data_IF_372681609043
#
_entry.id   IF_372681609043
#
_cell.length_a   1.000
_cell.length_b   1.000
_cell.length_c   1.000
_cell.angle_alpha   90.00
_cell.angle_beta   90.00
_cell.angle_gamma   90.00
#
_symmetry.space_group_name_H-M   'P 1'
#
loop_
_entity.id
_entity.type
_entity.pdbx_description
1 polymer ?
#
# COMPACT_ATOMS: atom_id res chain seq x y z
N UNK A 1 13.28 -1.39 -1.10
CA UNK A 1 13.78 -2.25 0.44
C UNK A 1 13.30 -1.12 1.57
N UNK A 2 13.62 -2.51 2.38
CA UNK A 2 12.63 -2.39 4.23
C UNK A 2 12.97 -0.93 4.36
N UNK A 3 12.51 -0.08 5.02
CA UNK A 3 12.82 1.25 5.34
C UNK A 3 13.20 0.91 7.02
N UNK A 4 14.27 0.27 6.99
CA UNK A 4 14.81 0.56 8.73
C UNK A 4 15.46 1.72 9.03
N UNK A 5 14.28 1.34 10.18
CA UNK A 5 14.05 3.00 11.08
C UNK A 5 15.36 2.66 12.53
N UNK A 6 16.06 4.11 12.07
CA UNK A 6 17.57 4.07 13.04
C UNK A 6 16.71 4.41 14.17
N UNK A 7 17.01 4.64 15.31
CA UNK A 7 17.16 5.32 16.62
C UNK A 7 17.64 6.83 15.78
N UNK A 8 16.68 7.71 16.63
CA UNK A 8 17.17 9.58 16.34
C UNK A 8 16.74 9.76 14.39
N UNK A 9 16.75 8.94 13.83
CA UNK A 9 16.01 9.16 12.45
C UNK A 9 14.67 10.03 12.30
N UNK A 10 14.55 11.02 11.77
CA UNK A 10 13.39 11.56 11.23
C UNK A 10 12.60 10.73 11.25
N UNK A 11 12.40 9.77 10.82
CA UNK A 11 11.28 8.85 10.38
C UNK A 11 10.66 7.90 11.59
N UNK A 12 11.64 7.77 12.77
CA UNK A 12 11.06 6.91 13.88
C UNK A 12 10.51 8.01 14.68
N UNK A 13 9.67 9.03 14.79
CA UNK A 13 9.31 9.61 15.33
C UNK A 13 8.74 9.35 16.72
N UNK A 14 9.06 10.50 18.10
CA UNK A 14 8.86 10.30 19.35
C UNK A 14 7.38 10.81 19.52
N UNK A 15 6.32 9.92 19.71
CA UNK A 15 5.06 10.55 20.13
C UNK A 15 4.60 10.69 21.42
N UNK A 16 5.52 11.29 22.38
CA UNK A 16 5.62 11.52 23.33
C UNK A 16 5.46 13.29 24.09
N UNK A 17 5.30 13.64 23.17
CA UNK A 17 5.18 14.99 23.72
C UNK A 17 3.27 15.32 23.64
N UNK A 18 2.77 15.81 25.48
CA UNK A 18 1.72 15.90 25.87
C UNK A 18 1.00 17.29 25.60
N UNK A 19 -0.04 17.10 24.95
CA UNK A 19 -0.48 18.17 24.65
C UNK A 19 -1.96 18.45 25.15
N UNK A 20 -2.44 19.62 26.14
CA UNK A 20 -3.25 20.16 27.22
C UNK A 20 -4.09 20.95 26.69
N UNK A 21 -5.43 20.90 26.71
CA UNK A 21 -6.02 21.97 26.55
C UNK A 21 -6.06 23.40 27.37
N UNK A 22 -6.70 24.48 27.31
CA UNK A 22 -6.62 25.51 28.29
C UNK A 22 -7.01 25.43 29.41
N UNK A 23 -8.06 24.95 29.61
CA UNK A 23 -8.79 24.24 30.56
C UNK A 23 -7.99 23.22 31.36
N UNK A 24 -6.51 22.83 31.04
CA UNK A 24 -5.78 21.76 32.02
C UNK A 24 -6.20 20.75 31.42
N UNK A 25 -7.11 20.19 30.82
CA UNK A 25 -6.87 18.41 30.44
C UNK A 25 -6.30 18.24 29.60
N UNK A 26 -5.70 16.67 29.62
CA UNK A 26 -4.63 16.64 28.65
C UNK A 26 -5.59 15.74 27.53
N UNK A 27 -5.24 15.98 26.44
CA UNK A 27 -5.62 16.02 25.51
C UNK A 27 -5.46 14.51 24.34
N UNK A 28 -3.85 14.24 24.12
CA UNK A 28 -3.64 13.50 23.05
C UNK A 28 -1.99 13.70 23.23
N UNK A 29 -1.36 12.13 23.09
CA UNK A 29 0.11 12.89 22.88
C UNK A 29 0.88 12.86 21.45
N UNK A 30 1.77 13.41 21.33
CA UNK A 30 2.14 13.78 19.64
C UNK A 30 3.62 13.65 19.26
N UNK A 31 4.42 13.75 17.80
CA UNK A 31 5.71 13.50 17.91
C UNK A 31 6.09 15.13 18.03
N UNK A 32 7.63 15.29 18.89
CA UNK A 32 7.95 16.15 18.85
C UNK A 32 8.14 17.17 17.63
N UNK A 33 8.14 16.89 16.42
CA UNK A 33 7.82 17.84 15.16
C UNK A 33 6.85 18.43 15.23
N UNK A 34 5.43 18.16 15.52
CA UNK A 34 4.03 18.28 15.91
C UNK A 34 4.28 19.58 16.89
N UNK A 35 4.49 19.28 17.75
CA UNK A 35 4.61 20.05 19.24
C UNK A 35 5.86 21.25 18.82
N UNK A 36 6.90 21.09 18.32
CA UNK A 36 7.37 22.61 17.43
C UNK A 36 6.97 23.08 16.59
N UNK A 37 5.62 22.58 15.66
CA UNK A 37 4.96 23.35 15.05
C UNK A 37 3.99 24.00 15.24
N UNK A 38 3.43 23.40 16.96
CA UNK A 38 2.21 24.65 17.54
C UNK A 38 3.32 25.80 17.91
N UNK A 39 4.34 25.38 18.76
CA UNK A 39 5.13 25.78 19.40
C UNK A 39 5.97 27.31 18.42
N UNK A 40 5.91 27.02 17.12
CA UNK A 40 6.40 27.96 16.25
C UNK A 40 5.30 28.70 15.39
N UNK A 41 4.21 29.01 16.03
CA UNK A 41 2.90 29.57 14.85
C UNK A 41 1.90 29.98 16.70
N UNK A 42 2.93 30.38 17.92
CA UNK A 42 2.38 30.91 18.86
C UNK A 42 0.75 30.19 18.99
N UNK A 43 0.46 28.81 18.74
CA UNK A 43 -0.58 28.29 18.62
C UNK A 43 -0.54 27.59 20.00
N UNK A 44 0.36 27.02 20.97
CA UNK A 44 0.67 26.58 22.13
C UNK A 44 1.82 27.46 22.61
N UNK A 45 1.60 26.74 24.53
CA UNK A 45 3.00 27.35 25.04
C UNK A 45 3.63 26.14 26.10
N UNK A 46 5.07 26.15 26.02
CA UNK A 46 5.28 25.44 27.04
C UNK A 46 5.05 25.29 28.30
N UNK A 47 4.58 24.21 29.12
CA UNK A 47 4.16 23.95 30.19
C UNK A 47 4.90 23.37 31.66
N UNK A 48 5.53 22.36 30.69
CA UNK A 48 6.60 21.25 31.41
C UNK A 48 7.66 20.54 30.11
N UNK A 49 8.66 19.41 30.69
CA UNK A 49 9.35 19.12 29.80
C UNK A 49 8.38 18.12 28.73
N UNK A 50 8.50 18.51 28.10
CA UNK A 50 7.90 17.59 26.92
C UNK A 50 6.06 17.81 26.51
N UNK A 51 5.57 19.08 27.46
CA UNK A 51 4.35 19.41 27.57
C UNK A 51 3.75 20.76 27.39
N UNK A 52 2.96 20.93 26.53
CA UNK A 52 2.42 22.10 25.58
C UNK A 52 0.89 22.28 25.94
N UNK A 53 0.78 23.31 26.21
CA UNK A 53 -0.98 23.81 25.81
C UNK A 53 -1.37 24.60 24.95
N UNK A 54 -2.44 24.35 24.24
CA UNK A 54 -3.17 24.97 23.20
C UNK A 54 -3.16 26.73 24.11
N UNK A 55 -3.26 27.83 23.13
CA UNK A 55 -3.83 28.95 23.43
C UNK A 55 -4.61 29.74 23.37
N UNK A 56 -5.49 28.28 22.41
CA UNK A 56 -6.90 28.56 21.64
C UNK A 56 -7.83 27.77 22.36
N UNK A 57 -9.02 28.05 21.83
CA UNK A 57 -10.48 26.92 22.57
C UNK A 57 -9.98 26.31 21.53
N UNK A 58 -9.54 24.46 21.51
CA UNK A 58 -9.79 23.60 20.09
C UNK A 58 -11.69 22.75 19.95
N UNK A 59 -12.13 22.95 18.91
CA UNK A 59 -13.28 22.54 18.68
C UNK A 59 -13.81 20.92 19.46
N UNK A 60 -12.67 20.17 19.98
CA UNK A 60 -12.82 18.99 20.80
C UNK A 60 -11.66 19.01 21.62
N UNK A 61 -12.23 17.83 22.83
CA UNK A 61 -11.54 18.05 24.07
C UNK A 61 -10.25 16.74 23.81
N UNK A 62 -10.32 16.05 22.60
CA UNK A 62 -8.92 15.14 22.81
C UNK A 62 -9.61 13.95 23.29
N UNK A 63 -9.18 12.91 23.70
CA UNK A 63 -9.28 11.60 24.27
C UNK A 63 -9.94 11.75 25.61
N UNK A 64 -10.80 10.60 25.80
CA UNK A 64 -11.27 10.76 27.14
C UNK A 64 -10.09 10.40 28.27
N UNK A 65 -10.75 10.67 29.70
CA UNK A 65 -9.82 10.10 30.35
C UNK A 65 -9.22 8.82 30.65
N UNK A 66 -10.55 8.24 30.18
CA UNK A 66 -9.91 6.15 30.26
C UNK A 66 -9.90 5.98 28.81
N UNK A 67 -9.43 6.49 28.37
CA UNK A 67 -8.77 6.65 26.48
C UNK A 67 -7.13 6.41 27.14
N UNK A 68 -7.01 4.89 27.74
CA UNK A 68 -5.27 5.33 28.01
C UNK A 68 -4.01 5.57 26.47
N UNK A 69 -4.65 4.77 25.49
CA UNK A 69 -3.77 3.97 24.64
C UNK A 69 -3.27 5.80 23.64
N UNK A 70 -4.27 6.52 23.31
CA UNK A 70 -3.87 7.87 22.84
C UNK A 70 -3.40 9.18 23.98
N UNK A 71 -3.20 8.60 24.79
CA UNK A 71 -3.11 9.28 26.14
C UNK A 71 -1.43 8.82 26.86
N UNK A 72 -1.03 7.58 26.58
CA UNK A 72 0.13 7.62 27.15
C UNK A 72 1.28 7.87 25.76
N UNK A 73 2.33 7.59 26.09
CA UNK A 73 3.47 7.82 25.61
C UNK A 73 3.64 6.37 24.61
N UNK A 74 4.54 6.21 23.98
CA UNK A 74 5.03 5.16 22.87
C UNK A 74 6.80 4.95 23.46
N UNK A 75 7.33 3.73 23.71
CA UNK A 75 8.21 3.18 24.02
C UNK A 75 8.87 3.36 22.15
N UNK A 76 9.78 3.54 21.63
CA UNK A 76 10.50 3.28 21.00
C UNK A 76 11.65 1.80 20.98
N UNK A 77 10.30 0.50 20.72
CA UNK A 77 11.13 -1.02 20.96
C UNK A 77 10.81 -1.83 20.05
N UNK A 78 11.46 -2.70 19.86
CA UNK A 78 10.25 -3.90 19.45
C UNK A 78 9.06 -4.43 20.56
N UNK A 79 7.67 -4.74 19.97
CA UNK A 79 6.89 -5.16 20.96
C UNK A 79 7.11 -6.56 21.01
N UNK A 80 7.69 -7.21 20.30
CA UNK A 80 7.89 -8.38 20.86
C UNK A 80 9.11 -8.83 21.59
N UNK A 81 10.34 -8.15 21.23
CA UNK A 81 11.28 -8.82 21.45
C UNK A 81 12.29 -7.50 22.46
N UNK A 82 11.42 -6.16 22.58
CA UNK A 82 12.39 -5.18 23.34
C UNK A 82 13.40 -4.32 22.53
N UNK A 83 14.25 -4.86 21.87
CA UNK A 83 14.97 -4.31 20.95
C UNK A 83 14.72 -3.00 20.77
N UNK A 84 15.63 -2.14 20.92
CA UNK A 84 15.85 -0.93 20.22
C UNK A 84 16.47 -0.55 18.78
N UNK A 85 16.91 -1.48 18.09
CA UNK A 85 17.79 -1.61 17.17
C UNK A 85 17.31 -2.21 15.78
N UNK A 86 17.91 -2.00 14.51
CA UNK A 86 16.97 -2.77 13.47
C UNK A 86 14.96 -2.63 13.40
N UNK A 87 14.73 -1.10 13.53
CA UNK A 87 13.11 -0.91 14.28
C UNK A 87 12.23 -0.86 12.84
N UNK A 88 11.49 -1.17 12.11
CA UNK A 88 10.41 -0.96 11.51
C UNK A 88 9.30 -0.78 11.61
N UNK A 89 8.44 -0.21 11.45
CA UNK A 89 6.63 0.11 11.08
C UNK A 89 6.03 -1.30 10.62
N UNK A 90 5.19 -1.75 11.25
CA UNK A 90 4.46 -2.79 10.96
C UNK A 90 2.83 -2.66 11.17
N UNK A 91 2.13 -3.21 9.87
CA UNK A 91 1.19 -2.75 10.23
C UNK A 91 0.58 -4.38 10.43
N UNK A 92 -0.19 -4.04 11.75
CA UNK A 92 -1.04 -5.54 12.20
C UNK A 92 -2.01 -6.16 11.05
N UNK A 93 -2.46 -4.90 10.77
CA UNK A 93 -3.92 -4.99 9.63
C UNK A 93 -2.99 -4.75 8.78
N UNK A 94 -2.95 -5.54 7.76
CA UNK A 94 -2.13 -5.80 6.32
C UNK A 94 -2.78 -4.07 5.67
N UNK A 95 -1.56 -3.85 5.26
CA UNK A 95 -2.26 -2.18 4.37
C UNK A 95 -2.92 -2.41 3.41
N UNK A 96 -2.53 -3.72 2.39
CA UNK A 96 -3.20 -4.36 1.66
C UNK A 96 -4.88 -4.25 1.57
N UNK A 97 -5.33 -4.33 2.77
CA UNK A 97 -6.65 -4.74 3.24
C UNK A 97 -7.27 -3.18 3.64
N UNK A 98 -6.17 -2.75 4.10
CA UNK A 98 -6.64 -0.99 4.98
C UNK A 98 -6.49 0.03 3.77
N UNK A 99 -6.42 -0.09 2.64
CA UNK A 99 -6.16 0.96 1.73
C UNK A 99 -7.37 0.83 1.13
N UNK A 100 -8.35 -0.45 1.32
CA UNK A 100 -9.68 -0.39 0.77
C UNK A 100 -10.99 -0.34 1.33
N UNK A 101 -10.63 -0.17 3.01
CA UNK A 101 -11.91 0.18 3.75
C UNK A 101 -12.85 1.72 3.84
N UNK A 102 -13.62 1.88 3.83
CA UNK A 102 -14.16 3.04 4.03
C UNK A 102 -13.79 3.96 4.89
N UNK A 103 -13.07 5.08 4.81
CA UNK A 103 -12.89 6.22 5.63
C UNK A 103 -12.86 6.30 6.81
N UNK A 104 -14.35 5.87 7.48
CA UNK A 104 -14.64 5.84 8.84
C UNK A 104 -13.90 5.02 9.74
N UNK A 105 -12.59 3.83 8.89
CA UNK A 105 -11.89 2.70 9.15
C UNK A 105 -10.03 3.42 8.99
N UNK A 106 -10.02 4.12 8.43
CA UNK A 106 -8.66 4.51 7.72
C UNK A 106 -8.22 5.36 9.34
N UNK A 107 -9.08 6.77 9.72
CA UNK A 107 -8.35 7.45 10.70
C UNK A 107 -7.82 6.50 11.43
N UNK A 108 -8.13 5.48 12.13
CA UNK A 108 -7.51 4.72 13.64
C UNK A 108 -6.27 3.75 13.16
N UNK A 109 -5.76 4.12 12.17
CA UNK A 109 -4.84 3.40 11.96
C UNK A 109 -3.42 3.04 13.12
N UNK A 110 -3.01 4.08 13.47
CA UNK A 110 -2.03 4.08 14.65
C UNK A 110 -2.15 3.74 15.91
N UNK A 111 -3.52 3.03 16.52
CA UNK A 111 -3.66 1.50 16.97
C UNK A 111 -3.00 0.34 16.20
N UNK A 112 -3.33 -0.17 15.09
CA UNK A 112 -2.57 -1.18 14.25
C UNK A 112 -1.18 -0.84 13.99
N UNK A 113 -0.24 0.01 14.23
CA UNK A 113 1.38 0.10 14.00
C UNK A 113 1.80 -0.19 15.17
N UNK A 114 2.52 -0.93 14.90
CA UNK A 114 3.82 -0.92 15.95
C UNK A 114 5.35 -1.16 15.75
N UNK A 115 6.43 -0.85 16.46
CA UNK A 115 7.58 -0.88 16.09
C UNK A 115 8.07 -2.77 16.18
N UNK A 116 8.24 -3.21 15.50
CA UNK A 116 9.49 -4.55 15.36
C UNK A 116 10.36 -4.77 14.72
N UNK A 117 11.22 -5.50 15.14
CA UNK A 117 12.95 -5.46 14.25
C UNK A 117 12.34 -5.88 12.90
N UNK A 118 13.51 -6.09 12.00
CA UNK A 118 13.56 -6.51 10.86
C UNK A 118 13.09 -8.11 10.68
N UNK A 119 14.08 -8.76 11.67
CA UNK A 119 14.06 -10.34 11.41
C UNK A 119 12.50 -10.67 12.19
N UNK A 120 12.33 -10.02 13.10
CA UNK A 120 10.87 -10.23 13.59
C UNK A 120 9.66 -9.93 12.38
N UNK A 121 9.89 -8.78 11.94
CA UNK A 121 8.66 -8.45 10.60
C UNK A 121 8.86 -9.13 9.58
N UNK A 122 10.49 -9.95 9.11
CA UNK A 122 10.26 -10.59 7.99
C UNK A 122 9.16 -12.48 8.46
N UNK A 123 9.70 -12.68 9.77
CA UNK A 123 9.03 -13.89 10.20
C UNK A 123 7.59 -13.58 10.27
N UNK A 124 6.94 -12.62 11.04
CA UNK A 124 5.31 -12.34 11.20
C UNK A 124 4.97 -12.57 9.58
N UNK A 125 5.81 -11.96 8.74
CA UNK A 125 4.94 -11.63 7.21
C UNK A 125 4.78 -12.73 6.75
N UNK A 126 6.00 -14.01 6.94
CA UNK A 126 5.78 -15.78 6.38
C UNK A 126 4.47 -16.29 7.17
N UNK A 127 4.22 -15.96 8.55
CA UNK A 127 3.30 -16.09 8.76
C UNK A 127 1.69 -15.86 8.39
N UNK A 128 1.85 -14.39 8.22
CA UNK A 128 0.19 -13.58 7.86
C UNK A 128 -0.24 -14.05 6.37
N UNK A 129 1.24 -14.62 5.54
CA UNK A 129 1.17 -14.74 4.25
C UNK A 129 -0.06 -15.75 4.30
N UNK A 130 0.35 -16.98 5.51
CA UNK A 130 0.08 -18.43 5.08
C UNK A 130 -1.65 -17.51 5.50
N UNK A 131 -1.70 -16.79 6.64
CA UNK A 131 -3.13 -16.27 7.01
C UNK A 131 -4.15 -15.87 5.89
N UNK A 132 -3.27 -15.07 5.35
CA UNK A 132 -3.90 -14.37 3.65
C UNK A 132 -4.78 -15.57 3.28
N UNK A 133 -3.83 -16.76 2.64
CA UNK A 133 -3.92 -17.26 1.82
C UNK A 133 -5.93 -18.35 2.36
N UNK A 134 -5.51 -18.74 3.83
CA UNK A 134 -6.45 -19.07 4.89
C UNK A 134 -7.92 -18.12 4.51
N UNK A 135 -7.88 -16.88 4.84
CA UNK A 135 -8.56 -15.58 4.47
C UNK A 135 -9.18 -15.92 2.67
N UNK A 136 -8.64 -16.16 2.19
CA UNK A 136 -8.78 -16.35 0.49
C UNK A 136 -9.85 -17.14 0.25
N UNK A 137 -9.53 -18.84 1.44
CA UNK A 137 -10.34 -19.66 1.13
C UNK A 137 -11.82 -19.34 1.91
N UNK A 138 -11.78 -18.65 2.87
CA UNK A 138 -12.71 -18.43 3.80
C UNK A 138 -13.74 -17.30 3.45
N UNK A 139 -13.24 -16.56 2.65
CA UNK A 139 -14.30 -15.82 1.81
C UNK A 139 -14.16 -16.10 0.51
N UNK A 140 -14.28 -16.97 0.15
CA UNK A 140 -14.55 -17.69 -1.26
C UNK A 140 -13.70 -17.17 -2.32
N UNK A 141 -12.56 -16.33 -2.48
CA UNK A 141 -11.55 -15.40 -3.42
C UNK A 141 -10.30 -16.37 -3.73
N UNK A 142 -10.04 -15.55 -4.70
CA UNK A 142 -8.82 -15.85 -5.14
C UNK A 142 -7.43 -15.76 -4.13
N UNK A 143 -6.77 -16.42 -4.09
CA UNK A 143 -5.21 -16.36 -2.86
C UNK A 143 -4.56 -15.52 -3.96
N UNK A 144 -3.50 -14.70 -3.30
CA UNK A 144 -2.55 -13.64 -4.19
C UNK A 144 -1.79 -14.73 -5.49
N UNK A 145 -0.86 -15.69 -5.06
CA UNK A 145 -0.65 -16.50 -6.24
C UNK A 145 -1.54 -16.48 -7.29
N UNK A 146 -2.67 -17.28 -7.19
CA UNK A 146 -3.87 -17.39 -8.12
C UNK A 146 -4.18 -16.20 -8.96
N UNK A 147 -4.44 -15.14 -8.44
CA UNK A 147 -5.03 -13.80 -8.73
C UNK A 147 -3.73 -13.38 -9.84
N UNK A 148 -2.66 -13.46 -9.26
CA UNK A 148 -1.07 -13.02 -9.92
C UNK A 148 -1.19 -14.33 -10.96
N UNK A 149 -1.09 -15.05 -11.47
CA UNK A 149 -1.24 -16.32 -12.18
C UNK A 149 -2.15 -15.95 -13.58
N UNK A 150 -3.54 -15.31 -12.89
CA UNK A 150 -4.02 -15.32 -14.00
C UNK A 150 -4.38 -14.23 -14.50
N UNK A 151 -3.83 -13.09 -13.96
CA UNK A 151 -3.35 -12.13 -14.33
C UNK A 151 -2.10 -11.87 -15.34
N UNK A 152 -0.93 -12.70 -15.12
CA UNK A 152 -0.48 -12.57 -15.65
C UNK A 152 -0.72 -13.19 -17.24
N UNK A 153 -1.24 -14.74 -16.88
CA UNK A 153 -1.70 -14.98 -18.33
C UNK A 153 -2.74 -14.27 -18.93
N UNK A 154 -3.68 -13.52 -18.44
CA UNK A 154 -4.33 -12.67 -19.57
C UNK A 154 -3.50 -11.27 -20.28
N UNK A 155 -3.06 -10.86 -19.24
CA UNK A 155 -1.80 -9.75 -19.52
C UNK A 155 -0.89 -10.07 -21.01
N UNK A 156 -0.46 -11.59 -21.06
CA UNK A 156 0.30 -12.24 -21.58
C UNK A 156 -0.27 -12.77 -23.28
N UNK A 157 -2.07 -12.69 -22.87
CA UNK A 157 -2.50 -12.86 -23.92
C UNK A 157 -3.09 -12.09 -24.85
N UNK A 158 -3.45 -10.66 -23.90
CA UNK A 158 -3.30 -9.62 -24.26
C UNK A 158 -2.04 -8.78 -25.53
N UNK A 159 -1.41 -8.82 -24.84
CA UNK A 159 0.24 -8.70 -24.88
C UNK A 159 0.86 -9.44 -26.42
N UNK A 160 0.65 -10.75 -26.36
CA UNK A 160 0.87 -11.81 -27.17
C UNK A 160 1.32 -10.78 -28.84
N UNK A 161 0.36 -10.30 -29.66
CA UNK A 161 0.28 -10.10 -30.97
C UNK A 161 0.86 -8.63 -31.28
N UNK A 162 0.67 -7.95 -30.04
CA UNK A 162 1.34 -6.13 -30.17
C UNK A 162 2.83 -6.74 -29.69
N UNK A 163 3.54 -7.40 -29.00
CA UNK A 163 4.71 -7.47 -28.32
C UNK A 163 5.69 -8.18 -29.81
N UNK A 164 4.80 -9.48 -30.56
CA UNK A 164 5.08 -9.68 -31.72
C UNK A 164 5.06 -8.70 -32.78
N UNK A 165 4.44 -8.30 -32.84
CA UNK A 165 4.59 -6.93 -34.12
C UNK A 165 5.25 -5.99 -33.97
N UNK A 166 5.49 -5.28 -32.68
CA UNK A 166 7.04 -4.35 -33.13
C UNK A 166 8.05 -4.96 -32.67
N UNK A 167 7.92 -6.55 -32.49
CA UNK A 167 9.44 -7.39 -32.15
C UNK A 167 10.07 -7.32 -33.75
N UNK A 168 9.01 -7.99 -34.97
CA UNK A 168 9.06 -8.55 -36.20
C UNK A 168 9.41 -7.20 -36.43
N UNK A 169 8.60 -5.45 -36.32
CA UNK A 169 9.33 -4.49 -37.35
C UNK A 169 10.83 -4.03 -36.30
N UNK A 170 11.11 -4.33 -35.55
CA UNK A 170 12.13 -3.68 -35.17
C UNK A 170 13.62 -5.29 -35.69
N UNK A 171 12.61 -5.71 -35.88
CA UNK A 171 14.09 -7.08 -36.58
C UNK A 171 14.16 -6.53 -38.34
N UNK A 172 13.35 -6.08 -38.73
CA UNK A 172 13.58 -5.48 -40.32
C UNK A 172 14.43 -4.63 -40.31
N UNK A 173 14.88 -3.29 -39.06
CA UNK A 173 15.33 -2.54 -39.21
C UNK A 173 16.87 -3.22 -38.93
N UNK A 174 17.00 -4.40 -37.70
CA UNK A 174 17.76 -4.78 -37.60
C UNK A 174 19.01 -5.55 -38.52
N UNK A 175 18.18 -5.56 -39.83
CA UNK A 175 18.47 -6.72 -40.35
C UNK A 175 18.82 -6.04 -41.43
N UNK A 176 18.89 -4.69 -41.53
CA UNK A 176 19.92 -3.63 -42.76
C UNK A 176 19.38 -4.53 -43.93
N UNK A 177 18.29 -4.59 -44.70
CA UNK A 177 17.34 -5.02 -45.81
C UNK A 177 17.72 -6.54 -45.99
N UNK A 178 18.62 -7.50 -44.84
CA UNK A 178 19.01 -8.73 -45.60
C UNK A 178 17.90 -9.52 -44.89
N UNK A 179 16.77 -9.44 -44.84
CA UNK A 179 15.31 -10.43 -44.23
C UNK A 179 14.80 -10.53 -45.36
N UNK A 180 14.38 -11.92 -45.67
CA UNK A 180 13.51 -12.26 -46.43
C UNK A 180 12.01 -11.59 -46.69
N UNK A 181 12.17 -11.63 -48.40
CA UNK A 181 10.70 -10.73 -48.14
C UNK A 181 9.40 -11.36 -48.02
N UNK A 182 9.41 -12.84 -48.14
CA UNK A 182 8.11 -13.52 -47.21
C UNK A 182 8.29 -12.91 -45.98
N UNK A 183 8.68 -13.03 -44.69
CA UNK A 183 9.20 -12.39 -43.33
C UNK A 183 9.02 -11.42 -43.58
N UNK A 184 9.42 -10.31 -44.40
CA UNK A 184 8.75 -8.83 -44.23
C UNK A 184 7.49 -8.86 -44.11
N UNK A 185 7.03 -10.03 -45.48
CA UNK A 185 5.25 -9.72 -46.05
C UNK A 185 4.18 -10.37 -44.58
N UNK A 186 5.20 -11.62 -44.23
CA UNK A 186 4.41 -12.02 -42.80
C UNK A 186 4.56 -11.17 -41.34
N UNK A 187 5.53 -10.03 -40.83
CA UNK A 187 5.18 -8.91 -40.15
C UNK A 187 4.35 -7.76 -40.73
N UNK A 188 4.53 -7.80 -41.65
CA UNK A 188 3.69 -6.70 -41.75
C UNK A 188 2.34 -6.21 -41.64
N UNK A 189 1.92 -8.24 -42.41
CA UNK A 189 0.62 -8.81 -42.37
C UNK A 189 -0.06 -8.78 -40.51
N UNK A 190 1.23 -8.83 -39.60
CA UNK A 190 0.67 -9.30 -38.39
C UNK A 190 0.61 -7.47 -37.51
N UNK A 191 1.04 -6.42 -38.79
CA UNK A 191 1.48 -4.86 -38.20
C UNK A 191 0.02 -4.64 -38.46
N UNK A 192 -0.68 -4.79 -39.64
CA UNK A 192 -1.93 -4.82 -40.35
C UNK A 192 -3.11 -5.03 -38.99
N UNK A 193 -2.98 -5.98 -38.95
CA UNK A 193 -3.79 -6.82 -37.85
C UNK A 193 -3.89 -6.45 -36.87
N UNK A 194 -2.84 -6.12 -36.04
CA UNK A 194 -2.92 -5.71 -34.33
C UNK A 194 -3.16 -3.79 -34.57
N UNK A 195 -2.95 -3.05 -35.70
CA UNK A 195 -3.34 -2.19 -35.75
C UNK A 195 -3.87 -1.71 -36.23
N UNK A 196 -5.09 -2.57 -36.82
CA UNK A 196 -6.35 -2.10 -37.93
C UNK A 196 -6.06 -1.47 -38.75
N UNK A 197 -4.59 -0.76 -39.39
CA UNK A 197 -4.00 -0.43 -40.58
C UNK A 197 -4.55 -1.02 -41.47
N UNK A 198 -4.74 -0.47 -42.89
CA UNK A 198 -4.83 -1.43 -44.29
C UNK A 198 -3.71 -1.65 -44.83
N UNK A 199 -3.58 -3.21 -45.01
CA UNK A 199 -1.99 -3.96 -45.20
C UNK A 199 -1.19 -3.34 -46.46
N UNK A 200 -2.26 -3.12 -47.89
CA UNK A 200 -1.68 -2.48 -48.61
C UNK A 200 -1.15 -1.23 -48.92
N UNK A 201 -1.66 -0.29 -47.69
CA UNK A 201 -1.00 1.03 -47.14
C UNK A 201 0.09 0.68 -46.19
N UNK A 202 0.27 -0.03 -45.81
CA UNK A 202 1.91 -0.16 -45.01
C UNK A 202 2.81 -0.85 -45.94
N UNK A 203 2.93 -1.63 -46.37
CA UNK A 203 3.63 -2.41 -47.95
C UNK A 203 3.98 -1.06 -48.47
N UNK A 204 3.32 0.24 -48.82
CA UNK A 204 4.23 1.16 -49.65
C UNK A 204 4.77 2.23 -48.86
N UNK A 205 4.62 2.09 -47.20
CA UNK A 205 5.94 2.65 -46.22
C UNK A 205 7.20 2.55 -46.31
N UNK A 206 7.93 3.79 -46.68
CA UNK A 206 9.55 3.66 -46.94
C UNK A 206 9.95 3.28 -45.38
N UNK A 207 11.32 2.88 -45.64
CA UNK A 207 11.64 3.05 -44.06
C UNK A 207 11.76 3.74 -42.84
N UNK A 208 12.45 5.06 -43.63
CA UNK A 208 11.34 6.07 -42.00
C UNK A 208 10.30 6.16 -41.72
N UNK A 209 9.30 5.85 -42.68
CA UNK A 209 7.52 5.80 -42.29
C UNK A 209 7.38 4.73 -41.65
N UNK A 210 7.85 3.75 -41.76
CA UNK A 210 8.17 2.14 -41.10
C UNK A 210 8.24 2.27 -40.10
N UNK A 211 9.33 3.41 -39.60
CA UNK A 211 10.09 3.51 -38.47
C UNK A 211 9.37 4.18 -37.41
N UNK A 212 8.64 5.49 -37.81
CA UNK A 212 7.61 6.33 -37.63
C UNK A 212 6.76 5.08 -36.78
N UNK A 213 5.97 4.67 -38.07
CA UNK A 213 4.59 3.88 -37.73
C UNK A 213 5.06 2.82 -36.28
N UNK A 214 6.62 2.32 -36.40
CA UNK A 214 6.78 1.60 -34.98
C UNK A 214 7.08 2.21 -33.84
N UNK A 215 7.48 3.65 -34.16
CA UNK A 215 7.28 4.18 -32.33
C UNK A 215 6.03 4.90 -32.49
N UNK A 216 4.99 5.19 -33.22
CA UNK A 216 3.63 5.43 -32.44
C UNK A 216 2.75 4.09 -32.65
N UNK A 217 3.43 3.49 -32.84
CA UNK A 217 2.76 2.03 -32.20
C UNK A 217 3.07 1.38 -30.94
N UNK A 218 4.20 1.69 -30.51
CA UNK A 218 5.22 1.58 -29.25
C UNK A 218 4.57 1.91 -27.99
N UNK A 219 4.05 3.27 -28.49
CA UNK A 219 3.51 4.10 -27.44
C UNK A 219 1.96 3.89 -27.20
N UNK A 220 1.30 3.62 -28.26
CA UNK A 220 -0.19 3.14 -28.13
C UNK A 220 -0.30 1.71 -27.85
N UNK A 221 0.62 1.10 -27.72
CA UNK A 221 0.57 -0.24 -27.15
C UNK A 221 1.10 0.02 -25.59
N UNK A 222 1.67 0.73 -25.28
CA UNK A 222 2.43 0.97 -23.90
C UNK A 222 0.56 1.57 -23.58
N UNK A 223 0.13 2.56 -23.77
CA UNK A 223 -0.82 3.07 -22.81
C UNK A 223 -2.37 2.31 -23.06
N UNK A 224 -2.48 1.39 -23.89
CA UNK A 224 -2.98 0.38 -23.88
C UNK A 224 -3.03 -0.96 -22.77
N UNK A 225 -1.41 -1.01 -22.76
CA UNK A 225 -1.20 -1.97 -21.62
C UNK A 225 -1.44 -1.10 -20.07
N UNK A 226 -1.38 -0.32 -19.83
CA UNK A 226 -1.48 0.50 -18.90
C UNK A 226 -3.10 1.04 -18.44
N UNK A 227 -3.84 1.30 -19.22
CA UNK A 227 -5.24 0.95 -19.38
C UNK A 227 -5.77 -0.16 -19.34
N UNK A 228 -5.00 -1.50 -19.66
CA UNK A 228 -5.46 -2.94 -19.08
C UNK A 228 -5.45 -3.24 -18.14
N UNK A 229 -3.90 -2.84 -17.38
CA UNK A 229 -3.73 -2.96 -16.31
C UNK A 229 -4.36 -2.17 -15.15
N UNK A 230 -4.59 -0.75 -15.49
CA UNK A 230 -5.60 0.12 -14.13
C UNK A 230 -7.18 -0.45 -14.70
N UNK A 231 -7.72 -1.24 -15.54
CA UNK A 231 -9.04 -1.73 -15.40
C UNK A 231 -9.08 -2.94 -14.93
N UNK A 232 -7.61 -3.62 -15.00
CA UNK A 232 -7.77 -5.00 -14.00
C UNK A 232 -7.78 -5.11 -12.89
N UNK A 233 -7.09 -3.99 -12.34
CA UNK A 233 -5.92 -3.99 -10.96
C UNK A 233 -6.92 -4.12 -9.93
N UNK A 234 -8.25 -3.83 -10.21
CA UNK A 234 -9.15 -4.31 -8.52
C UNK A 234 -9.76 -6.10 -8.80
N UNK A 235 -9.96 -6.63 -9.70
CA UNK A 235 -10.62 -7.72 -10.22
C UNK A 235 -9.07 -8.74 -9.46
N UNK A 236 -7.98 -8.41 -9.91
CA UNK A 236 -7.46 -9.57 -9.55
C UNK A 236 -6.37 -8.97 -7.85
N UNK A 237 -6.58 -7.78 -7.03
CA UNK A 237 -6.48 -7.02 -5.90
C UNK A 237 -6.75 -7.93 -5.03
N UNK A 238 -6.07 -8.86 -4.37
CA UNK A 238 -6.89 -10.13 -3.61
C UNK A 238 -7.47 -8.91 -1.95
N UNK A 239 -6.78 -7.73 -1.71
CA UNK A 239 -7.08 -7.12 -0.71
C UNK A 239 -8.38 -6.55 -1.01
N UNK A 240 -8.95 -5.95 -2.09
CA UNK A 240 -10.36 -5.36 -2.34
C UNK A 240 -11.11 -6.46 -2.67
N UNK A 241 -10.92 -7.48 -3.07
CA UNK A 241 -11.86 -8.71 -3.47
C UNK A 241 -12.28 -9.23 -1.39
N UNK A 242 -11.21 -9.39 -1.02
CA UNK A 242 -11.53 -9.55 0.40
C UNK A 242 -12.49 -8.80 0.72
N UNK A 243 -11.86 -7.45 0.99
CA UNK A 243 -12.76 -6.01 1.76
C UNK A 243 -13.96 -5.58 1.44
N UNK A 244 -14.50 -6.22 -0.14
CA UNK A 244 -15.59 -6.08 -1.11
C UNK A 244 -16.76 -7.16 0.04
N UNK A 245 -16.25 -8.08 0.64
CA UNK A 245 -16.97 -9.18 0.95
C UNK A 245 -17.72 -8.30 2.74
N UNK A 246 -16.57 -7.51 2.88
CA UNK A 246 -17.02 -6.99 4.55
C UNK A 246 -18.11 -6.22 4.28
N UNK A 247 -19.52 -6.75 4.11
CA UNK A 247 -20.47 -5.19 3.97
C UNK A 247 -21.40 -4.86 4.78
N UNK A 248 -20.58 -5.41 6.23
CA UNK A 248 -21.39 -4.41 7.53
C UNK A 248 -20.33 -4.29 8.19
N UNK A 249 -20.93 -3.52 9.45
CA UNK A 249 -19.55 -2.85 10.19
C UNK A 249 -19.08 -3.66 11.00
N UNK A 250 -19.78 -4.70 11.30
CA UNK A 250 -19.76 -5.67 11.91
C UNK A 250 -18.64 -6.87 11.22
N UNK A 251 -18.90 -6.82 10.23
CA UNK A 251 -17.73 -7.79 9.46
C UNK A 251 -16.38 -7.07 9.06
N UNK A 252 -16.10 -5.48 8.84
CA UNK A 252 -15.24 -4.58 9.05
C UNK A 252 -14.52 -4.67 10.20
N UNK A 253 -15.75 -4.98 11.85
CA UNK A 253 -14.65 -4.80 12.72
C UNK A 253 -14.07 -6.57 13.37
N UNK A 254 -14.73 -7.34 13.17
CA UNK A 254 -14.34 -8.66 13.19
C UNK A 254 -12.97 -9.27 12.61
N UNK A 255 -13.09 -8.37 11.16
CA UNK A 255 -11.90 -8.49 10.08
C UNK A 255 -10.49 -7.91 10.64
N UNK A 256 -10.44 -6.89 11.44
CA UNK A 256 -10.04 -6.09 11.95
C UNK A 256 -9.27 -6.40 13.51
N UNK A 257 -10.21 -7.06 14.32
CA UNK A 257 -10.30 -7.88 15.34
C UNK A 257 -9.53 -9.33 15.27
N UNK A 258 -9.75 -9.79 13.97
CA UNK A 258 -9.29 -11.15 14.11
C UNK A 258 -7.68 -10.94 13.68
N UNK A 259 -7.38 -9.76 12.82
CA UNK A 259 -6.10 -9.69 12.46
C UNK A 259 -4.87 -9.52 13.99
N UNK A 260 -5.68 -8.55 14.23
CA UNK A 260 -5.49 -8.42 15.73
C UNK A 260 -4.47 -9.36 16.97
N UNK A 261 -5.88 -10.43 16.73
CA UNK A 261 -6.08 -11.47 17.29
C UNK A 261 -4.39 -12.24 16.56
N UNK A 262 -4.77 -12.74 15.71
CA UNK A 262 -3.83 -13.38 14.60
C UNK A 262 -2.54 -13.05 15.19
N UNK A 263 -1.86 -11.61 15.32
CA UNK A 263 -0.68 -11.18 15.90
C UNK A 263 -0.44 -11.36 17.16
N UNK A 264 -1.35 -11.44 18.04
CA UNK A 264 -0.79 -11.71 19.19
C UNK A 264 -0.58 -13.39 19.64
N UNK A 265 -1.76 -14.11 19.17
CA UNK A 265 -1.41 -15.65 19.43
C UNK A 265 -0.32 -15.70 18.48
N UNK A 266 0.71 -15.33 17.83
CA UNK A 266 1.74 -15.66 16.66
C UNK A 266 2.81 -15.12 16.76
N UNK A 267 2.91 -14.01 17.75
CA UNK A 267 4.05 -13.31 18.20
C UNK A 267 3.85 -13.42 19.57
N UNK A 268 3.51 -13.46 20.33
CA UNK A 268 3.17 -13.85 21.92
C UNK A 268 3.70 -12.14 22.17
N UNK A 269 3.85 -10.75 21.87
CA UNK A 269 3.89 -9.56 21.95
C UNK A 269 4.47 -9.63 23.92
N UNK A 270 5.84 -9.11 24.00
CA UNK A 270 5.81 -8.82 25.14
C UNK A 270 5.77 -7.21 26.25
N UNK A 271 6.13 -6.54 25.31
CA UNK A 271 6.11 -4.89 25.05
C UNK A 271 4.79 -4.60 24.30
N UNK A 272 3.87 -4.31 24.42
CA UNK A 272 2.26 -3.99 23.29
C UNK A 272 2.60 -2.30 23.81
N UNK A 273 2.24 -1.40 23.63
CA UNK A 273 1.81 -0.27 23.98
C UNK A 273 0.89 0.09 24.95
N UNK A 274 1.00 0.77 26.20
CA UNK A 274 -0.03 0.68 27.08
C UNK A 274 -1.47 1.14 26.33
N UNK A 275 -2.80 0.58 27.05
CA UNK A 275 -3.84 1.07 26.63
C UNK A 275 -4.06 -0.01 25.15
N UNK A 276 -3.33 -0.57 24.34
CA UNK A 276 -3.35 -1.53 23.39
C UNK A 276 -4.54 -2.71 24.19
N UNK A 277 -5.00 -2.85 22.87
CA UNK A 277 -5.83 -3.59 22.80
C UNK A 277 -6.68 -4.14 21.35
N UNK A 278 -7.17 -5.71 21.27
CA UNK A 278 -7.85 -6.16 20.20
C UNK A 278 -9.34 -5.66 20.13
N UNK A 279 -9.33 -5.25 21.33
CA UNK A 279 -10.94 -4.80 21.40
C UNK A 279 -11.18 -3.33 20.78
N UNK A 280 -9.97 -2.11 20.72
CA UNK A 280 -9.40 -0.90 20.46
C UNK A 280 -10.90 -0.54 19.51
N UNK A 281 -11.76 0.00 19.79
CA UNK A 281 -12.82 1.13 18.70
C UNK A 281 -11.80 0.93 17.13
N UNK A 282 -12.58 0.53 16.33
CA UNK A 282 -12.26 0.46 14.54
C UNK A 282 -12.38 1.54 13.85
N UNK A 283 -13.36 2.53 14.69
CA UNK A 283 -14.79 3.34 13.73
C UNK A 283 -14.61 5.01 14.49
N UNK A 284 -14.43 5.90 13.56
CA UNK A 284 -14.78 7.24 13.96
C UNK A 284 -15.98 7.32 14.20
N UNK A 285 -17.06 7.45 14.89
CA UNK A 285 -18.37 8.32 14.74
C UNK A 285 -18.00 9.74 14.04
N UNK A 286 -18.71 9.71 13.16
CA UNK A 286 -18.33 11.24 12.24
C UNK A 286 -19.93 11.70 12.58
#
# INVERSE_FOLDING_TARGET
>A
MPQILRKGSKNLGIENWKVYHPNGKHMFTCSERKAEWYLKRNLAEIIGEKEIQLTFIPKGYGFSADETFGLSGRNIICVVTGSKDDLQRHHIVPYCYRKHFKEEYKSKNHHDVVLVTYSVHQYYETLATKFKDELAIKYGVRNLNEANSMFTKEMSEFAKEKVKSLSGLHSIFKAYGKLPQDKINQILKLVANTSGMDLEYIKKLNYIQLYKLYQILKDRYNEEFKNFKAKKSLEYDHGYQIVKQLDTHEKIEDFIKMWRKHFIETMNPLYMPEGWSIDFRCRVEL
#
